data_IF_226479493109
#
_entry.id   IF_226479493109
#
_cell.length_a   1.000
_cell.length_b   1.000
_cell.length_c   1.000
_cell.angle_alpha   90.00
_cell.angle_beta   90.00
_cell.angle_gamma   90.00
#
_symmetry.space_group_name_H-M   'P 1'
#
loop_
_entity.id
_entity.type
_entity.pdbx_description
1 polymer ?
#
# COMPACT_ATOMS: atom_id res chain seq x y z
N UNK A 1 2.39 -22.77 -9.04
CA UNK A 1 2.15 -21.85 -8.13
C UNK A 1 3.76 -21.75 -7.68
N UNK A 2 3.63 -20.59 -6.79
CA UNK A 2 4.91 -20.53 -6.17
C UNK A 2 5.22 -20.71 -4.61
N UNK A 3 5.89 -21.90 -3.63
CA UNK A 3 5.41 -22.38 -2.89
C UNK A 3 6.54 -21.15 -1.88
N UNK A 4 6.25 -20.66 -0.72
CA UNK A 4 7.21 -19.42 0.21
C UNK A 4 6.71 -19.97 1.63
N UNK A 5 7.69 -18.91 2.50
CA UNK A 5 7.43 -19.54 3.62
C UNK A 5 7.41 -17.91 4.41
N UNK A 6 6.08 -17.69 4.89
CA UNK A 6 5.44 -16.22 5.43
C UNK A 6 5.91 -16.33 6.78
N UNK A 7 6.37 -15.09 7.46
CA UNK A 7 6.34 -14.82 8.91
C UNK A 7 5.89 -13.95 9.11
N UNK A 8 4.94 -13.89 10.58
CA UNK A 8 4.40 -12.48 11.17
C UNK A 8 5.07 -11.92 11.50
N UNK A 9 4.71 -10.84 10.90
CA UNK A 9 5.82 -9.30 11.45
C UNK A 9 4.71 -7.82 11.79
N UNK A 10 5.04 -7.65 12.37
CA UNK A 10 4.32 -6.00 13.05
C UNK A 10 4.86 -4.94 12.09
N UNK A 11 4.29 -3.56 11.69
CA UNK A 11 4.71 -2.68 11.44
C UNK A 11 3.91 -1.72 11.79
N UNK A 12 4.37 -0.21 12.62
CA UNK A 12 3.65 0.86 12.91
C UNK A 12 3.33 1.45 11.06
N UNK A 13 2.43 1.66 10.66
CA UNK A 13 2.09 2.85 9.45
C UNK A 13 1.01 3.27 9.71
N UNK A 14 1.22 4.65 8.68
CA UNK A 14 0.12 5.66 9.09
C UNK A 14 -1.13 5.18 8.43
N UNK A 15 -2.32 5.97 9.67
CA UNK A 15 -3.26 5.11 9.57
C UNK A 15 -4.30 5.44 8.56
N UNK A 16 -4.15 6.56 7.77
CA UNK A 16 -4.74 6.88 6.53
C UNK A 16 -4.33 6.01 5.38
N UNK A 17 -2.88 5.66 5.43
CA UNK A 17 -2.41 4.98 4.22
C UNK A 17 -2.47 3.58 4.91
N UNK A 18 -2.98 2.91 5.46
CA UNK A 18 -2.97 1.72 6.31
C UNK A 18 -4.98 1.70 5.16
N UNK A 19 -5.62 2.64 5.92
CA UNK A 19 -6.99 2.95 5.23
C UNK A 19 -7.31 2.67 3.85
N UNK A 20 -6.23 3.17 3.23
CA UNK A 20 -6.07 3.20 1.31
C UNK A 20 -6.01 1.83 1.08
N UNK A 21 -4.52 1.03 1.39
CA UNK A 21 -4.22 -0.06 1.32
C UNK A 21 -5.08 -1.16 1.30
N UNK A 22 -6.11 -1.08 3.04
CA UNK A 22 -6.82 -2.21 3.33
C UNK A 22 -8.17 -1.89 1.98
N UNK A 23 -8.27 -0.79 2.10
CA UNK A 23 -9.38 -0.13 0.51
C UNK A 23 -8.98 -0.86 -0.50
N UNK A 24 -7.73 -1.20 -1.10
CA UNK A 24 -7.50 -1.15 -2.17
C UNK A 24 -7.37 -2.80 -2.38
N UNK A 25 -6.46 -3.08 -1.41
CA UNK A 25 -7.11 -5.24 -1.40
C UNK A 25 -8.13 -5.68 -1.31
N UNK A 26 -9.36 -5.05 -0.59
CA UNK A 26 -10.29 -5.32 -0.81
C UNK A 26 -10.97 -5.96 -2.28
N UNK A 27 -10.80 -4.30 -2.95
CA UNK A 27 -11.23 -4.29 -4.44
C UNK A 27 -10.51 -5.36 -4.94
N UNK A 28 -9.03 -5.63 -4.95
CA UNK A 28 -8.92 -6.57 -5.76
C UNK A 28 -8.99 -8.19 -5.00
N UNK A 29 -9.68 -8.09 -4.36
CA UNK A 29 -9.87 -9.59 -3.71
C UNK A 29 -8.67 -10.17 -3.54
N UNK A 30 -7.52 -9.02 -2.91
CA UNK A 30 -6.45 -9.75 -2.25
C UNK A 30 -6.21 -9.70 -0.19
N UNK A 31 -5.08 -10.41 0.36
CA UNK A 31 -4.78 -9.91 1.39
C UNK A 31 -4.35 -8.19 1.29
N UNK A 32 -3.99 -7.90 2.78
CA UNK A 32 -2.59 -6.35 2.58
C UNK A 32 -1.50 -6.94 2.85
N UNK A 33 -1.72 -8.15 3.26
CA UNK A 33 0.35 -8.93 2.56
C UNK A 33 0.28 -9.32 1.18
N UNK A 34 -1.20 -9.92 0.55
CA UNK A 34 -0.09 -9.79 -0.96
C UNK A 34 -0.28 -8.71 -1.92
N UNK A 35 -0.86 -7.87 -1.56
CA UNK A 35 -0.83 -6.50 -1.84
C UNK A 35 0.83 -5.70 -2.06
N UNK A 36 1.37 -5.74 -0.39
CA UNK A 36 2.17 -5.21 -0.50
C UNK A 36 3.49 -6.34 -0.89
N UNK A 37 3.41 -7.22 -0.55
CA UNK A 37 4.25 -8.29 -2.01
C UNK A 37 4.36 -7.88 -3.19
N UNK A 38 3.53 -7.67 -3.64
CA UNK A 38 3.43 -7.22 -5.04
C UNK A 38 3.95 -5.59 -5.17
N UNK A 39 3.85 -5.19 -4.03
CA UNK A 39 3.88 -3.63 -4.81
C UNK A 39 6.28 -3.37 -4.02
N UNK A 40 6.36 -4.33 -3.26
CA UNK A 40 7.63 -4.09 -2.60
C UNK A 40 8.37 -4.65 -4.02
N UNK A 41 8.03 -5.99 -4.47
CA UNK A 41 8.87 -6.55 -5.48
C UNK A 41 8.61 -6.03 -6.81
N UNK A 42 7.89 -5.16 -7.57
CA UNK A 42 8.12 -3.96 -8.09
C UNK A 42 8.89 -3.36 -8.18
N UNK A 43 9.04 -2.42 -6.97
CA UNK A 43 9.18 -1.34 -6.33
C UNK A 43 11.45 -1.93 -5.98
N UNK A 44 11.69 -3.11 -5.92
CA UNK A 44 12.75 -3.60 -5.30
C UNK A 44 13.38 -4.00 -7.38
N UNK A 45 12.48 -3.91 -8.23
CA UNK A 45 12.63 -4.10 -9.90
C UNK A 45 13.08 -2.73 -10.41
N UNK A 46 12.69 -1.55 -9.47
CA UNK A 46 12.08 -0.41 -9.96
C UNK A 46 10.70 -0.20 -11.28
N UNK A 47 10.27 -1.40 -10.91
CA UNK A 47 8.82 -1.04 -12.02
C UNK A 47 7.66 -0.63 -10.99
N UNK A 48 6.55 0.00 -12.14
CA UNK A 48 5.43 0.63 -11.39
C UNK A 48 4.58 -0.61 -10.31
N UNK A 49 4.06 -0.54 -9.49
CA UNK A 49 3.24 -1.99 -9.16
C UNK A 49 1.54 -1.50 -9.83
N UNK A 50 1.12 -0.28 -10.16
CA UNK A 50 -0.16 -0.29 -10.27
C UNK A 50 -0.38 0.37 -11.76
N UNK A 51 -1.60 -0.22 -12.38
CA UNK A 51 -1.63 -0.33 -13.81
C UNK A 51 -2.54 1.74 -13.63
N UNK A 52 -2.28 2.12 -14.91
CA UNK A 52 -3.78 3.68 -14.62
C UNK A 52 -4.72 3.25 -14.01
N UNK A 53 -5.51 2.31 -14.35
CA UNK A 53 -6.79 2.00 -13.73
C UNK A 53 -6.81 1.90 -12.56
N UNK A 54 -5.99 0.67 -11.94
CA UNK A 54 -5.71 1.09 -10.30
C UNK A 54 -4.95 1.99 -9.57
N UNK A 55 -4.56 3.25 -10.36
CA UNK A 55 -3.74 4.35 -9.65
C UNK A 55 -5.92 5.39 -9.85
N UNK A 56 -6.07 5.34 -10.93
CA UNK A 56 -7.57 5.63 -10.54
C UNK A 56 -8.43 5.43 -9.21
N UNK A 57 -8.43 4.27 -9.50
CA UNK A 57 -8.60 3.47 -7.98
C UNK A 57 -8.64 4.26 -6.97
N UNK A 58 -6.80 4.36 -6.52
CA UNK A 58 -6.12 4.77 -5.48
C UNK A 58 -6.61 5.96 -5.32
N UNK A 59 -6.45 7.14 -6.36
CA UNK A 59 -7.12 8.52 -6.28
C UNK A 59 -8.39 8.76 -5.31
N UNK A 60 -8.98 7.82 -5.72
CA UNK A 60 -10.49 7.55 -5.35
C UNK A 60 -10.74 7.47 -3.74
N UNK A 61 -9.92 6.54 -3.62
CA UNK A 61 -9.92 6.11 -2.09
C UNK A 61 -9.13 6.83 -1.11
N UNK A 62 -7.90 7.78 -1.99
CA UNK A 62 -7.30 8.68 -1.07
C UNK A 62 -8.17 9.94 -0.85
N UNK A 63 -9.55 10.30 -1.72
CA UNK A 63 -10.41 10.99 -1.44
C UNK A 63 -11.15 10.69 -0.03
N UNK A 64 -11.66 9.57 -0.25
CA UNK A 64 -12.55 9.10 0.56
C UNK A 64 -11.81 8.99 2.07
N UNK A 65 -10.49 8.35 2.33
CA UNK A 65 -9.98 8.17 3.32
C UNK A 65 -8.90 9.95 3.83
N UNK A 66 -9.17 10.42 3.21
CA UNK A 66 -8.43 11.94 2.98
C UNK A 66 -6.75 11.77 3.38
N UNK A 67 -6.54 10.91 2.24
CA UNK A 67 -5.06 10.70 2.32
C UNK A 67 -4.00 11.71 1.69
N UNK A 68 -3.13 12.58 2.23
CA UNK A 68 -2.83 13.71 1.37
C UNK A 68 -1.02 13.60 1.59
N UNK A 69 -1.02 12.48 2.24
CA UNK A 69 0.76 12.37 2.00
C UNK A 69 0.74 11.79 0.82
N UNK A 70 2.27 12.35 0.25
CA UNK A 70 2.30 12.17 -1.12
C UNK A 70 3.93 11.15 -1.18
N UNK A 71 4.86 11.32 -2.04
CA UNK A 71 5.89 10.42 -1.98
C UNK A 71 6.92 11.33 -1.49
N UNK A 72 7.30 12.37 -1.63
CA UNK A 72 7.67 13.41 -1.12
C UNK A 72 8.23 13.37 0.44
N UNK A 73 6.79 13.08 0.70
CA UNK A 73 6.84 13.05 2.44
C UNK A 73 7.37 11.65 3.21
N UNK A 74 7.62 10.65 2.30
CA UNK A 74 8.37 9.87 2.63
C UNK A 74 9.85 10.01 3.91
N UNK A 75 9.80 8.85 4.55
CA UNK A 75 10.82 9.08 6.03
C UNK A 75 10.95 10.68 6.52
N UNK A 76 9.90 11.60 6.38
CA UNK A 76 9.53 12.55 7.27
C UNK A 76 8.62 12.41 8.43
N UNK A 77 7.72 11.72 8.18
CA UNK A 77 6.43 11.35 9.04
C UNK A 77 7.09 11.23 10.53
N UNK A 78 6.21 12.02 11.58
CA UNK A 78 6.62 11.34 12.85
C UNK A 78 5.61 11.21 13.27
N UNK A 79 5.16 9.95 13.96
CA UNK A 79 4.12 10.16 15.15
C UNK A 79 3.88 11.20 15.88
N UNK A 80 2.35 11.28 16.09
CA UNK A 80 2.28 12.07 17.26
C UNK A 80 2.18 11.65 19.17
N UNK A 81 2.44 12.68 19.78
CA UNK A 81 2.42 12.01 20.73
C UNK A 81 0.98 11.70 21.42
#
# INVERSE_FOLDING_TARGET
>A
MIGVERVQTGIRIEKRLLKVLKGLAELKDLSVGDLLEGVVLHAFEGKTAFSKETLAQIAELKKIYRLTLRAGDSHQLRERP
#
